data_IF_227204895255
#
_entry.id   IF_227204895255
#
_cell.length_a   1.000
_cell.length_b   1.000
_cell.length_c   1.000
_cell.angle_alpha   90.00
_cell.angle_beta   90.00
_cell.angle_gamma   90.00
#
_symmetry.space_group_name_H-M   'P 1'
#
loop_
_entity.id
_entity.type
_entity.pdbx_description
1 polymer ?
#
# COMPACT_ATOMS: atom_id res chain seq x y z
N UNK A 1 -13.55 22.39 1.35
CA UNK A 1 -12.13 23.62 0.95
C UNK A 1 -11.33 23.00 1.95
N UNK A 2 -10.03 23.28 1.50
CA UNK A 2 -8.65 23.09 2.22
C UNK A 2 -8.21 23.99 3.35
N UNK A 3 -8.20 22.94 4.31
CA UNK A 3 -8.17 24.32 5.44
C UNK A 3 -6.15 24.28 5.83
N UNK A 4 -5.74 25.55 5.34
CA UNK A 4 -4.61 25.86 5.26
C UNK A 4 -3.99 26.57 6.48
N UNK A 5 -2.88 26.56 6.77
CA UNK A 5 -2.21 27.68 7.70
C UNK A 5 -1.00 27.78 7.37
N UNK A 6 -0.08 29.00 8.07
CA UNK A 6 0.94 29.44 7.92
C UNK A 6 1.54 29.11 8.85
N UNK A 7 3.11 28.53 8.99
CA UNK A 7 3.91 28.55 10.18
C UNK A 7 5.26 28.49 9.75
N UNK A 8 5.91 27.82 10.56
CA UNK A 8 7.75 27.80 10.30
C UNK A 8 7.79 26.50 11.13
N UNK A 9 9.07 25.79 10.45
CA UNK A 9 9.57 24.62 10.51
C UNK A 9 10.18 24.43 11.70
N UNK A 10 9.93 24.01 13.35
CA UNK A 10 10.72 24.49 14.18
C UNK A 10 11.67 23.19 15.10
N UNK A 11 11.39 21.91 14.34
CA UNK A 11 12.23 20.60 14.67
C UNK A 11 12.39 19.75 13.21
N UNK A 12 13.38 18.68 13.15
CA UNK A 12 12.98 17.66 12.49
C UNK A 12 13.35 16.33 13.46
N UNK A 13 12.11 15.80 13.39
CA UNK A 13 12.33 14.60 13.93
C UNK A 13 13.32 13.11 13.31
N UNK A 14 12.70 12.80 12.01
CA UNK A 14 13.34 11.91 10.70
C UNK A 14 13.18 12.48 9.95
N UNK A 15 14.49 11.99 9.03
CA UNK A 15 14.66 12.20 6.92
C UNK A 15 14.46 10.81 6.56
N UNK A 16 14.14 10.91 5.72
CA UNK A 16 14.38 9.66 5.21
C UNK A 16 14.11 10.18 3.33
N UNK A 17 14.46 9.06 2.71
CA UNK A 17 14.92 9.62 0.97
C UNK A 17 13.10 10.43 0.29
N UNK A 18 11.96 10.24 0.55
CA UNK A 18 10.96 10.47 0.07
C UNK A 18 10.10 11.12 1.64
N UNK A 19 10.37 11.52 2.71
CA UNK A 19 9.51 11.98 4.12
C UNK A 19 10.49 12.36 5.18
N UNK A 20 10.38 13.35 5.34
CA UNK A 20 10.01 13.97 6.47
C UNK A 20 9.23 14.06 7.85
N UNK A 21 9.43 13.64 8.85
CA UNK A 21 8.91 13.74 10.39
C UNK A 21 9.77 15.11 11.08
N UNK A 22 8.43 15.78 11.19
CA UNK A 22 8.71 17.19 11.35
C UNK A 22 7.61 17.87 12.10
N UNK A 23 8.14 19.20 12.98
CA UNK A 23 7.30 19.95 13.90
C UNK A 23 6.83 21.35 13.09
N UNK A 24 5.84 21.59 12.79
CA UNK A 24 5.82 23.21 12.34
C UNK A 24 4.81 23.77 13.54
N UNK A 25 5.59 25.18 14.24
CA UNK A 25 5.42 25.83 15.15
C UNK A 25 5.12 24.42 16.36
N UNK A 26 5.72 24.00 16.82
CA UNK A 26 5.45 22.55 17.90
C UNK A 26 4.10 21.60 17.43
N UNK A 27 3.80 21.80 16.28
CA UNK A 27 2.58 20.76 15.28
C UNK A 27 3.26 19.52 15.07
N UNK A 28 3.25 18.27 15.28
CA UNK A 28 3.57 17.54 14.18
C UNK A 28 3.23 17.26 12.90
N UNK A 29 4.23 17.37 12.01
CA UNK A 29 3.74 17.39 10.65
C UNK A 29 4.70 16.51 9.95
N UNK A 30 3.80 15.72 8.56
CA UNK A 30 5.02 14.97 7.47
C UNK A 30 4.94 16.13 6.36
N UNK A 31 6.41 15.94 5.86
CA UNK A 31 6.57 16.74 4.51
C UNK A 31 6.97 15.33 3.77
N UNK A 32 7.31 15.48 2.17
CA UNK A 32 7.03 15.20 0.80
C UNK A 32 8.38 15.38 -0.13
N UNK A 33 9.39 15.71 0.37
CA UNK A 33 10.37 16.29 -0.39
C UNK A 33 10.65 16.24 -2.05
N UNK A 34 10.19 15.02 -1.96
CA UNK A 34 10.17 14.87 -3.58
C UNK A 34 8.82 15.49 -4.02
N UNK A 35 7.81 16.06 -3.34
CA UNK A 35 7.08 16.89 -4.06
C UNK A 35 6.83 18.09 -3.34
N UNK A 36 7.60 18.39 -2.77
CA UNK A 36 7.28 20.05 -2.41
C UNK A 36 8.66 20.72 -1.64
N UNK A 37 9.94 19.71 -2.21
CA UNK A 37 10.97 20.37 -1.94
C UNK A 37 11.83 20.12 -0.90
N UNK A 38 12.67 20.23 -0.94
CA UNK A 38 13.98 20.06 0.95
C UNK A 38 12.77 21.31 1.99
N UNK A 39 13.09 20.21 3.00
CA UNK A 39 12.88 21.66 4.67
C UNK A 39 13.81 21.30 5.48
N UNK A 40 14.14 22.69 6.17
CA UNK A 40 14.95 22.63 6.96
C UNK A 40 14.31 23.46 8.38
N UNK A 41 15.12 23.64 9.71
CA UNK A 41 14.41 24.37 10.56
C UNK A 41 14.54 26.01 10.25
N UNK A 42 13.44 26.89 10.46
CA UNK A 42 13.54 27.82 9.70
C UNK A 42 12.49 28.43 8.62
N UNK A 43 12.48 27.21 8.18
CA UNK A 43 11.09 27.63 6.97
C UNK A 43 9.96 27.77 6.99
N UNK A 44 9.27 28.59 6.32
CA UNK A 44 8.27 29.00 6.30
C UNK A 44 7.44 28.53 5.42
N UNK A 45 6.48 27.68 5.59
CA UNK A 45 5.74 26.58 5.07
C UNK A 45 4.24 27.07 5.02
N UNK A 46 3.18 26.63 4.22
CA UNK A 46 1.97 26.14 4.71
C UNK A 46 1.53 24.66 4.90
N UNK A 47 0.50 24.47 5.85
CA UNK A 47 0.23 23.57 6.41
C UNK A 47 -1.17 22.98 6.02
N UNK A 48 -1.65 21.71 5.73
CA UNK A 48 -2.79 21.29 5.49
C UNK A 48 -3.00 20.92 7.10
N UNK A 49 -4.21 21.32 7.68
CA UNK A 49 -4.25 21.12 9.26
C UNK A 49 -5.23 20.35 9.60
N UNK A 50 -6.27 19.68 8.23
CA UNK A 50 -7.77 18.88 8.22
C UNK A 50 -7.54 17.94 9.21
N UNK A 51 -6.97 16.85 9.31
CA UNK A 51 -7.01 15.70 9.55
C UNK A 51 -6.46 15.61 11.25
N UNK A 52 -5.61 16.67 11.53
CA UNK A 52 -5.56 17.11 13.28
C UNK A 52 -6.85 17.43 13.70
N UNK A 53 -7.93 18.93 13.09
CA UNK A 53 -8.95 19.41 13.54
C UNK A 53 -10.25 18.43 13.27
N UNK A 54 -10.02 17.66 13.00
CA UNK A 54 -11.09 16.07 12.63
C UNK A 54 -10.31 15.66 14.02
N UNK A 55 -9.65 15.64 14.36
CA UNK A 55 -9.42 14.32 15.47
C UNK A 55 -8.76 12.93 15.26
N UNK A 56 -8.43 12.66 14.04
CA UNK A 56 -9.19 11.49 13.09
C UNK A 56 -7.77 10.34 13.57
N UNK A 57 -7.34 10.47 15.08
CA UNK A 57 -6.17 9.70 15.83
C UNK A 57 -4.88 9.30 15.34
N UNK A 58 -4.58 8.19 15.02
CA UNK A 58 -3.23 7.60 14.60
C UNK A 58 -2.84 8.16 12.61
N UNK A 59 -4.01 9.08 12.01
CA UNK A 59 -3.98 9.40 10.42
C UNK A 59 -3.77 10.46 10.79
N UNK A 60 -4.12 11.45 12.18
CA UNK A 60 -4.24 12.65 12.05
C UNK A 60 -3.04 13.84 12.89
N UNK A 61 -2.49 13.96 11.72
CA UNK A 61 -1.06 14.78 11.24
C UNK A 61 -1.23 15.65 10.52
N UNK A 62 -0.73 16.89 10.51
CA UNK A 62 -0.62 18.09 9.98
C UNK A 62 0.63 17.58 8.37
N UNK A 63 -0.03 18.12 7.30
CA UNK A 63 0.97 17.64 6.14
C UNK A 63 1.48 19.04 5.35
N UNK A 64 2.30 19.14 5.22
CA UNK A 64 3.15 20.39 4.17
C UNK A 64 2.55 20.20 2.93
N UNK A 65 1.91 21.20 2.81
CA UNK A 65 1.34 21.62 1.52
C UNK A 65 1.86 22.54 0.45
N UNK A 66 2.85 23.35 1.00
CA UNK A 66 4.24 24.58 0.10
C UNK A 66 5.06 24.56 1.25
N UNK A 67 6.58 24.74 0.99
CA UNK A 67 7.57 25.72 1.58
C UNK A 67 7.82 27.07 0.77
N UNK A 68 7.52 27.72 1.35
CA UNK A 68 7.70 28.97 1.35
C UNK A 68 8.95 29.56 0.51
N UNK A 69 10.04 29.23 1.44
CA UNK A 69 11.18 29.46 1.61
C UNK A 69 12.09 28.63 0.46
N UNK A 70 11.79 27.39 0.04
CA UNK A 70 12.93 26.74 -0.74
C UNK A 70 12.12 26.08 -1.68
N UNK A 71 10.60 25.95 -1.43
CA UNK A 71 9.93 25.10 -2.42
C UNK A 71 9.20 25.50 -3.71
N UNK A 72 9.11 26.81 -4.08
CA UNK A 72 8.76 27.43 -5.05
C UNK A 72 9.47 27.49 -6.63
N UNK A 73 10.05 26.94 -6.72
CA UNK A 73 11.09 27.10 -7.81
C UNK A 73 11.76 25.69 -7.78
N UNK A 74 11.46 24.91 -7.55
CA UNK A 74 11.71 23.13 -7.53
C UNK A 74 11.81 23.24 -9.25
N UNK A 75 13.09 22.37 -9.74
CA UNK A 75 13.19 22.11 -11.06
C UNK A 75 11.88 21.12 -11.29
N UNK A 76 11.29 20.84 -12.99
CA UNK A 76 10.60 19.87 -12.76
C UNK A 76 11.81 18.47 -13.13
N UNK A 77 10.71 17.40 -13.06
CA UNK A 77 11.91 16.06 -13.24
C UNK A 77 11.88 15.85 -14.73
N UNK A 78 13.35 16.34 -15.30
CA UNK A 78 13.75 16.10 -16.75
C UNK A 78 13.14 14.93 -17.41
N UNK A 79 12.73 15.24 -18.44
CA UNK A 79 11.84 14.31 -19.58
C UNK A 79 10.58 13.62 -19.17
N UNK A 80 9.90 14.16 -17.98
CA UNK A 80 8.80 13.33 -17.46
C UNK A 80 7.33 14.41 -17.74
N UNK A 81 6.39 13.49 -18.84
CA UNK A 81 5.56 14.09 -19.58
C UNK A 81 4.24 14.08 -19.36
N UNK A 82 3.72 12.85 -18.29
CA UNK A 82 2.94 12.47 -17.91
C UNK A 82 2.16 12.98 -16.35
N UNK A 83 1.52 13.62 -16.32
CA UNK A 83 0.29 14.36 -14.95
C UNK A 83 -0.20 13.30 -14.33
N UNK A 84 0.28 13.15 -12.87
CA UNK A 84 -0.58 12.91 -12.05
C UNK A 84 -1.48 13.62 -11.14
N UNK A 85 -2.34 13.70 -10.30
CA UNK A 85 -3.23 14.46 -9.75
C UNK A 85 -3.25 15.58 -11.22
N UNK A 86 -3.80 15.09 -12.10
CA UNK A 86 -4.13 16.07 -13.54
C UNK A 86 -5.12 17.32 -12.69
N UNK A 87 -5.19 18.57 -12.75
CA UNK A 87 -5.78 19.80 -12.42
C UNK A 87 -6.44 20.16 -11.20
N UNK A 88 -5.58 19.26 -10.20
CA UNK A 88 -5.46 19.69 -8.41
C UNK A 88 -4.64 20.92 -8.11
N UNK A 89 -4.64 21.46 -7.03
CA UNK A 89 -3.48 22.05 -6.84
C UNK A 89 -2.22 21.72 -6.30
N UNK A 90 -1.74 20.24 -6.63
CA UNK A 90 -1.22 19.55 -6.11
C UNK A 90 -0.60 18.13 -7.58
N UNK A 91 -0.98 18.79 -8.75
CA UNK A 91 -0.26 18.32 -10.32
C UNK A 91 0.81 18.11 -10.21
N UNK A 92 1.30 17.22 -11.00
CA UNK A 92 3.35 17.18 -11.14
C UNK A 92 3.52 16.31 -12.27
N UNK A 93 4.50 16.60 -12.94
CA UNK A 93 5.22 15.32 -13.71
C UNK A 93 5.59 14.40 -13.55
N UNK A 94 5.77 13.17 -13.65
CA UNK A 94 6.22 11.82 -13.35
C UNK A 94 6.53 10.94 -14.58
N UNK A 95 7.72 10.02 -14.21
CA UNK A 95 8.13 8.92 -15.30
C UNK A 95 7.35 8.37 -14.84
N UNK A 96 6.31 7.34 -16.04
CA UNK A 96 5.68 6.06 -15.82
C UNK A 96 6.71 4.92 -16.97
N UNK A 97 6.67 4.04 -15.94
CA UNK A 97 7.08 2.63 -16.40
C UNK A 97 6.96 2.18 -17.53
N UNK A 98 5.81 2.60 -18.22
CA UNK A 98 5.09 2.44 -19.36
C UNK A 98 5.66 2.80 -20.32
N UNK A 99 6.37 4.22 -20.42
CA UNK A 99 7.66 5.53 -21.64
C UNK A 99 8.38 4.07 -21.23
N UNK A 100 8.95 3.64 -20.53
CA UNK A 100 10.28 3.00 -20.48
C UNK A 100 10.87 1.64 -21.47
N UNK A 101 9.42 1.19 -21.42
CA UNK A 101 9.43 0.02 -22.36
C UNK A 101 8.33 -0.84 -22.50
N UNK A 102 7.99 -1.66 -23.19
CA UNK A 102 7.06 -2.47 -23.64
C UNK A 102 6.49 -3.25 -22.60
N UNK A 103 5.78 -3.21 -21.46
CA UNK A 103 5.01 -4.30 -20.76
C UNK A 103 4.81 -5.65 -21.06
N UNK A 104 3.60 -6.63 -20.62
CA UNK A 104 3.46 -7.39 -21.34
C UNK A 104 2.05 -7.84 -21.77
N UNK A 105 1.25 -7.91 -22.53
CA UNK A 105 0.35 -8.06 -23.45
C UNK A 105 -0.80 -9.17 -21.90
N UNK A 106 -0.23 -10.20 -21.49
CA UNK A 106 -0.31 -11.13 -20.86
C UNK A 106 0.86 -11.79 -19.62
N UNK A 107 0.30 -11.85 -18.42
CA UNK A 107 1.04 -12.06 -17.67
C UNK A 107 1.87 -13.20 -17.27
N UNK A 108 0.90 -14.54 -18.52
CA UNK A 108 1.46 -15.52 -18.40
C UNK A 108 1.64 -16.30 -16.37
N UNK A 109 0.92 -16.14 -15.78
CA UNK A 109 0.61 -16.89 -14.90
C UNK A 109 1.30 -16.37 -13.59
N UNK A 110 1.90 -15.12 -13.90
CA UNK A 110 2.30 -14.64 -12.70
C UNK A 110 0.98 -14.42 -11.56
N UNK A 111 2.13 -14.46 -10.53
CA UNK A 111 1.10 -14.55 -8.69
C UNK A 111 1.25 -12.94 -8.63
N UNK A 112 -0.30 -12.88 -8.62
CA UNK A 112 -0.74 -11.62 -7.56
C UNK A 112 -0.85 -11.15 -6.52
N UNK A 113 -0.75 -11.07 -5.30
CA UNK A 113 -1.40 -11.33 -4.12
C UNK A 113 -1.79 -9.66 -3.86
N UNK A 114 -3.20 -9.78 -3.72
CA UNK A 114 -4.65 -8.76 -3.30
C UNK A 114 -4.59 -8.50 -2.43
N UNK A 115 -4.21 -7.08 -1.60
CA UNK A 115 -4.15 -6.75 -0.18
C UNK A 115 -5.28 -5.53 -0.18
N UNK A 116 -6.39 -6.15 0.78
CA UNK A 116 -6.94 -5.01 1.03
C UNK A 116 -6.64 -3.79 2.24
N UNK A 117 -5.75 -4.44 2.84
CA UNK A 117 -5.72 -3.49 4.01
C UNK A 117 -4.12 -3.41 3.33
N UNK A 118 -3.25 -2.13 4.33
CA UNK A 118 -1.75 -1.93 4.38
C UNK A 118 -1.08 -2.72 5.10
N UNK A 119 -1.94 -3.08 6.02
CA UNK A 119 -1.20 -4.31 7.15
C UNK A 119 -1.08 -5.61 7.21
N UNK A 120 -1.62 -6.05 5.39
CA UNK A 120 -1.38 -7.13 5.08
C UNK A 120 0.21 -7.53 4.35
N UNK A 121 0.55 -6.38 4.19
CA UNK A 121 1.60 -6.40 3.30
C UNK A 121 2.98 -7.00 4.02
N UNK A 122 3.17 -6.77 5.07
CA UNK A 122 4.63 -7.33 6.07
C UNK A 122 4.46 -8.49 5.97
N UNK A 123 2.92 -8.98 6.68
CA UNK A 123 3.41 -10.47 6.45
C UNK A 123 3.26 -11.75 4.99
N UNK A 124 2.34 -10.88 4.33
CA UNK A 124 2.36 -11.57 2.84
C UNK A 124 4.03 -11.70 2.22
N UNK A 125 4.55 -10.39 2.60
CA UNK A 125 6.07 -10.35 2.19
C UNK A 125 7.23 -11.43 3.06
N UNK A 126 6.39 -11.62 4.32
CA UNK A 126 7.30 -12.59 4.97
C UNK A 126 7.08 -14.03 4.22
N UNK A 127 5.56 -14.27 4.16
CA UNK A 127 5.55 -15.13 3.43
C UNK A 127 6.22 -16.38 1.94
N UNK A 128 6.13 -14.91 1.27
CA UNK A 128 7.15 -15.00 0.42
C UNK A 128 8.79 -15.32 0.51
N UNK A 129 9.33 -14.45 1.61
CA UNK A 129 10.35 -14.87 1.86
C UNK A 129 11.17 -13.73 0.54
N UNK A 130 12.74 -13.88 1.21
CA UNK A 130 13.56 -13.17 -0.12
C UNK A 130 14.37 -13.70 -1.33
N UNK A 131 14.03 -14.55 -1.81
CA UNK A 131 14.27 -15.90 -2.76
C UNK A 131 13.70 -14.77 -4.06
N UNK A 132 12.87 -14.20 -3.68
CA UNK A 132 12.05 -14.08 -4.80
C UNK A 132 11.82 -12.41 -4.97
N UNK A 133 11.88 -11.89 -6.38
CA UNK A 133 12.09 -10.96 -6.84
C UNK A 133 10.12 -10.47 -6.97
N UNK A 134 10.01 -9.20 -5.54
CA UNK A 134 8.83 -9.57 -5.05
C UNK A 134 8.59 -7.53 -5.70
N UNK A 135 7.85 -7.25 -6.10
CA UNK A 135 7.08 -5.77 -6.56
C UNK A 135 6.01 -5.33 -5.17
N UNK A 136 5.79 -4.35 -5.14
CA UNK A 136 4.78 -3.63 -4.16
C UNK A 136 4.11 -2.66 -4.93
N UNK A 137 2.87 -2.80 -5.76
CA UNK A 137 1.80 -1.96 -6.58
C UNK A 137 1.02 -1.37 -5.41
N UNK A 138 0.90 0.26 -5.02
CA UNK A 138 -0.07 0.68 -4.37
C UNK A 138 -1.02 1.45 -4.80
N UNK A 139 -2.20 0.81 -4.90
CA UNK A 139 -3.15 0.92 -5.16
C UNK A 139 -3.95 2.43 -4.29
N UNK A 140 -4.51 3.31 -5.31
CA UNK A 140 -5.68 4.30 -5.30
C UNK A 140 -7.08 3.69 -4.29
N UNK A 141 -6.41 3.73 -2.93
CA UNK A 141 -7.91 2.91 -2.31
C UNK A 141 -7.54 3.43 -0.43
N UNK A 142 -6.76 4.84 -0.36
CA UNK A 142 -6.08 5.05 0.56
C UNK A 142 -4.92 6.01 0.55
N UNK A 143 -4.25 6.57 1.47
CA UNK A 143 -2.99 7.90 1.25
C UNK A 143 -2.51 7.62 0.31
N UNK A 144 -2.31 8.25 -0.49
CA UNK A 144 -1.98 8.38 -2.18
C UNK A 144 -0.13 8.20 -2.45
N UNK A 145 1.04 8.96 -0.80
CA UNK A 145 2.15 8.43 -1.20
C UNK A 145 2.55 7.62 -0.28
N UNK A 146 3.50 6.56 -1.21
CA UNK A 146 3.46 4.85 -0.87
C UNK A 146 5.41 5.78 -0.04
N UNK A 147 6.04 6.69 -0.09
CA UNK A 147 6.78 7.09 1.07
C UNK A 147 6.19 7.40 2.78
N UNK A 148 5.02 7.31 2.63
CA UNK A 148 4.60 7.68 4.07
C UNK A 148 4.55 6.17 4.77
N UNK A 149 4.80 4.61 3.76
CA UNK A 149 4.35 3.79 4.88
C UNK A 149 6.24 3.29 5.25
N UNK A 150 6.22 3.39 6.12
CA UNK A 150 7.52 2.65 6.78
C UNK A 150 7.81 1.03 6.52
N UNK A 151 6.61 0.19 6.24
CA UNK A 151 6.27 -0.58 6.23
C UNK A 151 7.66 -1.42 4.55
N UNK A 152 6.66 0.03 3.71
CA UNK A 152 7.31 -0.33 2.41
C UNK A 152 8.95 -0.14 2.55
N UNK A 153 9.29 0.91 3.13
CA UNK A 153 11.01 1.34 3.20
C UNK A 153 11.31 0.43 3.88
N UNK A 154 10.60 -0.48 4.94
CA UNK A 154 11.54 -1.48 5.93
C UNK A 154 11.58 -2.58 5.28
N UNK A 155 10.85 -2.94 4.12
CA UNK A 155 10.82 -4.54 3.04
C UNK A 155 11.44 -4.05 2.40
N UNK A 156 11.77 -2.81 1.68
CA UNK A 156 12.75 -2.47 0.81
C UNK A 156 14.19 -2.71 1.42
N UNK A 157 14.76 -2.00 2.41
CA UNK A 157 15.60 -2.14 3.21
C UNK A 157 16.18 -3.45 3.78
N UNK A 158 15.40 -4.37 3.87
CA UNK A 158 15.62 -5.77 4.22
C UNK A 158 15.12 -6.92 3.13
N UNK A 159 15.40 -6.51 1.64
CA UNK A 159 14.99 -7.31 0.69
C UNK A 159 14.31 -7.92 0.25
N UNK A 160 12.80 -7.55 1.25
CA UNK A 160 11.96 -8.46 1.09
C UNK A 160 11.01 -7.76 -0.68
N UNK A 161 11.58 -6.41 -0.64
CA UNK A 161 10.89 -5.75 -1.59
C UNK A 161 12.03 -4.97 -2.61
N UNK A 162 11.62 -5.22 -4.17
CA UNK A 162 12.73 -5.03 -4.74
C UNK A 162 12.21 -3.67 -5.90
N UNK A 163 10.83 -3.06 -5.72
CA UNK A 163 10.46 -1.88 -6.56
C UNK A 163 8.76 -1.89 -5.49
N UNK A 164 9.15 -0.71 -5.24
CA UNK A 164 7.73 0.05 -5.21
C UNK A 164 6.78 0.52 -6.40
N UNK A 165 5.72 0.51 -6.63
CA UNK A 165 5.26 1.28 -7.72
C UNK A 165 3.73 1.96 -7.58
N UNK A 166 3.80 3.25 -7.59
CA UNK A 166 3.05 4.14 -7.02
C UNK A 166 1.91 4.27 -8.51
N UNK A 167 0.72 3.80 -8.15
CA UNK A 167 -0.39 3.20 -9.19
C UNK A 167 -1.47 4.32 -9.70
N UNK A 168 -1.96 5.35 -10.87
CA UNK A 168 -3.00 5.96 -10.72
C UNK A 168 -2.74 7.34 -9.97
N UNK A 169 -3.51 7.50 -9.18
CA UNK A 169 -3.31 8.63 -8.44
C UNK A 169 -2.49 8.58 -6.76
N UNK A 170 -1.34 7.57 -6.74
CA UNK A 170 -0.57 7.41 -5.99
C UNK A 170 0.51 8.24 -6.01
N UNK A 171 1.51 8.87 -5.48
CA UNK A 171 2.66 9.37 -5.70
C UNK A 171 3.50 8.74 -4.93
N UNK A 172 4.72 9.21 -5.36
CA UNK A 172 5.80 9.08 -4.20
C UNK A 172 6.56 7.55 -4.30
N UNK A 173 6.16 6.66 -5.08
CA UNK A 173 6.94 5.44 -5.18
C UNK A 173 8.68 5.30 -5.46
N UNK A 174 8.71 4.44 -6.12
CA UNK A 174 10.38 4.27 -6.92
C UNK A 174 10.32 4.43 -8.10
N UNK A 175 9.01 4.32 -8.83
CA UNK A 175 8.09 4.36 -9.92
C UNK A 175 7.03 4.52 -10.23
N UNK A 176 6.47 4.90 -11.05
CA UNK A 176 4.49 5.13 -11.12
C UNK A 176 4.20 4.46 -12.35
N UNK A 177 3.02 3.99 -12.36
CA UNK A 177 2.10 3.54 -13.83
C UNK A 177 0.70 4.01 -13.54
N UNK A 178 -0.03 4.17 -14.65
CA UNK A 178 -0.95 4.66 -14.51
C UNK A 178 -2.16 3.97 -14.65
N UNK A 179 -2.32 2.10 -14.68
CA UNK A 179 -3.41 1.46 -14.24
C UNK A 179 -2.79 0.48 -13.44
N UNK A 180 -3.18 -0.16 -12.20
CA UNK A 180 -2.77 -1.59 -11.88
C UNK A 180 -2.61 -2.37 -12.93
N UNK A 181 -3.60 -2.17 -14.15
CA UNK A 181 -3.45 -3.29 -15.54
C UNK A 181 -1.71 -3.19 -16.11
N UNK A 182 -1.24 -1.79 -15.71
CA UNK A 182 0.08 -1.75 -16.60
C UNK A 182 1.07 -1.56 -15.49
N UNK A 183 0.95 -2.10 -14.26
CA UNK A 183 1.88 -2.17 -13.22
C UNK A 183 2.17 -3.36 -13.52
N UNK A 184 0.91 -4.21 -13.48
CA UNK A 184 1.55 -6.03 -13.66
C UNK A 184 1.86 -6.34 -15.00
N UNK A 185 1.52 -5.71 -16.18
CA UNK A 185 2.39 -5.59 -17.55
C UNK A 185 3.40 -5.61 -17.37
N UNK A 186 3.48 -4.50 -16.55
CA UNK A 186 5.72 -3.78 -16.29
C UNK A 186 5.91 -4.94 -15.79
N UNK A 187 5.64 -5.34 -14.78
CA UNK A 187 6.41 -6.36 -13.43
C UNK A 187 6.71 -7.69 -14.08
N UNK A 188 5.57 -8.31 -15.24
CA UNK A 188 5.49 -9.58 -16.50
C UNK A 188 6.54 -9.39 -16.86
N UNK A 189 6.63 -8.05 -17.73
CA UNK A 189 7.73 -7.83 -18.76
C UNK A 189 9.16 -7.85 -18.30
N UNK A 190 9.64 -7.28 -17.05
CA UNK A 190 10.82 -7.17 -16.26
C UNK A 190 11.19 -8.61 -15.64
N UNK A 191 10.35 -9.56 -15.57
CA UNK A 191 10.49 -10.89 -15.17
C UNK A 191 10.25 -10.43 -13.30
N UNK A 192 9.35 -10.32 -13.04
CA UNK A 192 9.23 -10.20 -11.54
C UNK A 192 8.54 -11.47 -11.31
N UNK A 193 8.98 -12.16 -9.89
CA UNK A 193 8.33 -13.30 -9.70
C UNK A 193 6.84 -13.23 -8.89
N UNK A 194 6.63 -11.97 -7.99
CA UNK A 194 5.11 -11.82 -7.31
C UNK A 194 5.00 -10.51 -7.47
N UNK A 195 3.99 -10.11 -7.60
CA UNK A 195 3.11 -8.76 -7.16
C UNK A 195 2.53 -8.85 -6.36
N UNK A 196 2.18 -8.20 -5.40
CA UNK A 196 1.92 -7.52 -4.18
C UNK A 196 1.02 -6.50 -4.69
N UNK A 197 0.02 -6.22 -4.76
CA UNK A 197 -1.28 -5.68 -4.77
C UNK A 197 -1.61 -4.62 -3.57
N UNK A 198 -1.75 -3.49 -3.11
CA UNK A 198 -2.41 -3.15 -2.12
C UNK A 198 -2.78 -1.47 -1.56
N UNK A 199 -3.67 -1.06 -0.85
CA UNK A 199 -3.28 0.36 -0.62
C UNK A 199 -2.57 0.69 0.01
N UNK A 200 -2.30 1.98 0.90
CA UNK A 200 -1.08 2.80 1.57
C UNK A 200 -2.02 2.54 3.37
N UNK A 201 -1.33 3.34 3.73
CA UNK A 201 -1.74 3.22 4.81
C UNK A 201 -2.37 4.43 5.03
N UNK A 202 -3.69 4.11 6.11
CA UNK A 202 -5.09 5.23 6.12
C UNK A 202 -6.06 4.85 5.22
N UNK A 203 -6.57 3.77 5.19
CA UNK A 203 -7.73 3.76 4.45
C UNK A 203 -9.19 4.53 4.71
N UNK A 204 -9.67 4.92 3.62
CA UNK A 204 -10.86 5.47 3.38
C UNK A 204 -11.94 4.83 3.56
N UNK A 205 -13.01 5.23 4.36
CA UNK A 205 -14.23 4.39 4.67
C UNK A 205 -15.01 5.33 5.01
N UNK A 206 -16.29 5.20 4.47
CA UNK A 206 -17.81 5.92 5.01
C UNK A 206 -18.59 4.84 6.01
N UNK A 207 -18.51 3.49 6.26
CA UNK A 207 -19.06 2.61 6.75
C UNK A 207 -20.25 1.80 6.19
N UNK A 208 -20.18 2.72 4.71
CA UNK A 208 -21.39 1.24 3.64
C UNK A 208 -20.26 0.39 3.12
N UNK A 209 -21.01 -0.41 2.76
CA UNK A 209 -20.51 -1.86 2.15
C UNK A 209 -19.77 -1.33 0.97
N UNK A 210 -19.55 -0.94 0.24
CA UNK A 210 -18.32 -0.28 -0.95
C UNK A 210 -18.04 1.18 -0.81
N UNK A 211 -18.50 1.61 0.21
CA UNK A 211 -17.64 2.98 0.43
C UNK A 211 -16.45 3.08 1.02
N UNK A 212 -15.73 2.04 1.06
CA UNK A 212 -13.79 1.97 1.33
C UNK A 212 -13.04 1.95 0.33
N UNK A 213 -11.92 2.15 0.59
CA UNK A 213 -10.85 2.41 -0.16
C UNK A 213 -10.01 0.53 -0.59
N UNK A 214 -10.82 -0.24 0.03
CA UNK A 214 -10.12 -1.14 0.53
C UNK A 214 -10.24 -2.45 -0.83
N UNK A 215 -11.70 -1.78 -1.46
CA UNK A 215 -11.83 -2.12 -2.75
C UNK A 215 -11.45 -2.33 -3.97
N UNK A 216 -10.05 -1.60 -4.06
CA UNK A 216 -8.94 -1.72 -5.06
C UNK A 216 -8.49 -2.31 -5.00
N UNK A 217 -8.41 -3.73 -4.08
CA UNK A 217 -8.03 -5.22 -3.96
C UNK A 217 -9.15 -6.21 -5.45
N UNK A 218 -10.60 -5.54 -5.34
CA UNK A 218 -10.86 -6.28 -6.10
C UNK A 218 -10.52 -5.87 -8.26
N UNK A 219 -9.84 -4.45 -7.94
CA UNK A 219 -9.54 -4.52 -8.75
C UNK A 219 -8.51 -5.02 -9.57
N UNK A 220 -7.50 -4.93 -8.81
CA UNK A 220 -6.17 -6.18 -9.07
C UNK A 220 -6.82 -7.20 -9.30
N UNK A 221 -7.55 -8.12 -8.59
CA UNK A 221 -8.03 -9.35 -9.24
C UNK A 221 -8.44 -9.40 -10.17
N UNK A 222 -9.52 -8.33 -10.92
CA UNK A 222 -10.03 -8.45 -12.20
C UNK A 222 -8.83 -8.12 -13.25
N UNK A 223 -7.98 -7.17 -12.82
CA UNK A 223 -6.61 -6.96 -13.86
C UNK A 223 -6.02 -7.84 -13.79
N UNK A 224 -5.53 -8.46 -12.39
CA UNK A 224 -4.85 -9.85 -13.10
C UNK A 224 -5.09 -11.28 -14.07
N UNK A 225 -6.70 -11.09 -13.56
CA UNK A 225 -7.15 -12.32 -13.75
C UNK A 225 -7.54 -12.30 -15.46
N UNK A 226 -8.10 -10.92 -15.79
CA UNK A 226 -8.02 -10.05 -17.23
C UNK A 226 -6.65 -10.69 -18.18
N UNK A 227 -5.85 -10.16 -17.52
CA UNK A 227 -4.29 -10.45 -18.49
C UNK A 227 -4.22 -12.05 -18.23
N UNK A 228 -4.40 -12.59 -17.92
CA UNK A 228 -3.76 -13.91 -17.03
C UNK A 228 -2.88 -14.24 -16.50
N UNK A 229 -2.77 -13.12 -15.74
CA UNK A 229 -2.25 -13.56 -14.36
C UNK A 229 -2.91 -14.68 -13.26
N UNK A 230 -1.97 -14.75 -12.10
CA UNK A 230 -2.88 -15.74 -11.53
C UNK A 230 -3.21 -14.81 -9.64
N UNK A 231 -4.19 -14.45 -9.29
CA UNK A 231 -4.64 -13.53 -8.55
C UNK A 231 -5.32 -14.24 -7.26
N UNK A 232 -4.63 -14.47 -6.14
CA UNK A 232 -4.25 -14.28 -4.81
C UNK A 232 -5.39 -13.58 -3.51
N UNK A 233 -6.13 -13.33 -3.11
CA UNK A 233 -6.32 -12.65 -2.36
C UNK A 233 -6.06 -12.58 -0.68
N UNK A 234 -5.50 -11.57 -0.23
CA UNK A 234 -5.03 -11.81 1.19
C UNK A 234 -6.41 -11.45 1.97
N UNK A 235 -7.13 -11.97 2.48
CA UNK A 235 -8.35 -12.32 3.37
C UNK A 235 -7.89 -11.26 4.70
N UNK A 236 -8.47 -10.70 4.94
CA UNK A 236 -9.22 -10.09 6.38
C UNK A 236 -10.31 -10.81 7.49
N UNK A 237 -9.19 -11.51 8.14
CA UNK A 237 -10.18 -12.30 9.47
C UNK A 237 -9.66 -11.62 10.73
N UNK A 238 -10.42 -11.78 11.44
CA UNK A 238 -10.08 -11.14 12.83
C UNK A 238 -11.07 -11.84 13.95
N UNK A 239 -10.31 -13.12 14.88
CA UNK A 239 -11.17 -13.16 16.52
C UNK A 239 -11.52 -11.81 16.69
N UNK A 240 -10.89 -11.19 16.99
CA UNK A 240 -10.45 -10.12 18.58
C UNK A 240 -10.77 -8.82 17.79
N UNK A 241 -11.91 -8.60 16.65
CA UNK A 241 -12.39 -6.88 16.91
C UNK A 241 -13.95 -7.39 17.25
N UNK A 242 -14.57 -6.70 18.04
CA UNK A 242 -15.18 -6.65 19.07
C UNK A 242 -16.57 -6.14 17.88
N UNK A 243 -16.77 -5.34 16.54
CA UNK A 243 -17.62 -4.54 15.82
C UNK A 243 -17.99 -6.33 15.08
N UNK A 244 -18.66 -6.95 15.26
CA UNK A 244 -19.59 -8.01 15.05
C UNK A 244 -19.58 -8.33 13.09
N UNK A 245 -19.84 -7.08 12.49
CA UNK A 245 -19.26 -7.13 10.79
C UNK A 245 -17.83 -7.57 10.89
N UNK A 246 -17.13 -7.67 11.54
CA UNK A 246 -15.02 -7.45 11.36
C UNK A 246 -14.80 -9.40 11.95
N UNK A 247 -15.79 -9.55 13.02
CA UNK A 247 -15.82 -11.16 13.47
C UNK A 247 -15.92 -12.23 12.12
N UNK A 248 -15.09 -12.92 12.64
CA UNK A 248 -14.63 -14.34 11.04
C UNK A 248 -14.37 -13.27 10.13
N UNK A 249 -15.02 -13.91 9.29
CA UNK A 249 -14.37 -12.99 7.65
C UNK A 249 -15.28 -11.37 7.80
N UNK A 250 -14.28 -10.56 7.06
CA UNK A 250 -14.68 -9.21 7.22
C UNK A 250 -15.11 -8.95 6.20
N UNK A 251 -16.44 -8.02 6.23
CA UNK A 251 -16.83 -7.44 5.28
C UNK A 251 -16.25 -7.01 4.10
N UNK A 252 -15.17 -6.18 4.86
CA UNK A 252 -14.42 -5.46 3.46
C UNK A 252 -14.28 -7.06 2.17
N UNK A 253 -13.76 -7.96 3.23
CA UNK A 253 -13.20 -9.55 2.30
C UNK A 253 -14.50 -9.99 1.31
N UNK A 254 -15.77 -9.90 2.02
CA UNK A 254 -16.98 -10.13 1.36
C UNK A 254 -17.28 -9.11 0.11
N UNK A 255 -17.06 -7.50 0.16
CA UNK A 255 -16.82 -6.76 -0.45
C UNK A 255 -16.26 -7.00 -2.01
N UNK A 256 -15.19 -7.22 -1.59
CA UNK A 256 -14.33 -7.40 -2.99
C UNK A 256 -15.01 -9.17 -3.52
N UNK A 257 -14.78 -9.79 -3.00
CA UNK A 257 -15.57 -11.14 -3.26
C UNK A 257 -16.80 -10.98 -4.09
N UNK A 258 -17.82 -10.31 -3.93
CA UNK A 258 -19.23 -9.79 -4.74
C UNK A 258 -18.61 -9.45 -5.79
N UNK A 259 -17.58 -8.28 -6.18
CA UNK A 259 -17.26 -7.26 -6.99
C UNK A 259 -16.05 -8.23 -7.94
N UNK A 260 -15.42 -8.93 -7.29
CA UNK A 260 -14.63 -9.57 -8.25
C UNK A 260 -14.57 -11.07 -8.64
N UNK A 261 -15.75 -11.97 -8.08
CA UNK A 261 -16.54 -13.06 -8.24
C UNK A 261 -15.15 -14.10 -7.50
N UNK A 262 -14.81 -15.37 -7.42
CA UNK A 262 -14.20 -16.00 -6.87
C UNK A 262 -12.52 -16.02 -7.66
N UNK A 263 -11.91 -16.08 -6.53
CA UNK A 263 -10.65 -15.69 -6.25
C UNK A 263 -9.61 -17.22 -5.91
N UNK A 264 -8.55 -16.99 -5.81
CA UNK A 264 -8.35 -17.75 -4.72
C UNK A 264 -7.70 -17.63 -3.49
N UNK A 265 -8.07 -17.86 -2.49
CA UNK A 265 -7.44 -18.03 -1.36
C UNK A 265 -6.47 -19.00 -0.86
N UNK A 266 -5.26 -18.34 0.14
CA UNK A 266 -4.18 -19.20 1.10
C UNK A 266 -5.27 -18.96 2.83
N UNK A 267 -5.73 -20.39 2.57
CA UNK A 267 -5.86 -20.74 3.89
C UNK A 267 -5.11 -21.19 5.32
N UNK A 268 -4.75 -20.85 6.27
CA UNK A 268 -3.76 -21.62 7.33
C UNK A 268 -4.07 -22.48 7.87
N UNK A 269 -3.68 -23.86 7.45
CA UNK A 269 -3.76 -25.12 8.25
C UNK A 269 -4.15 -24.99 9.55
N UNK A 270 -5.57 -25.74 10.32
CA UNK A 270 -5.52 -25.78 11.43
C UNK A 270 -6.71 -24.91 11.78
N UNK A 271 -7.01 -23.99 11.18
CA UNK A 271 -8.13 -22.92 11.11
C UNK A 271 -9.56 -23.27 10.08
N UNK A 272 -10.74 -23.12 11.19
CA UNK A 272 -12.03 -23.07 10.38
C UNK A 272 -12.14 -22.75 9.39
N UNK A 273 -12.64 -23.17 8.04
CA UNK A 273 -12.64 -22.54 7.19
C UNK A 273 -14.04 -21.68 6.77
N UNK A 274 -14.13 -20.83 6.69
CA UNK A 274 -15.35 -19.56 6.46
C UNK A 274 -16.26 -19.90 5.56
N UNK A 275 -17.23 -20.68 5.27
CA UNK A 275 -18.28 -20.95 4.24
C UNK A 275 -18.23 -20.25 3.21
N UNK A 276 -18.09 -18.90 3.29
CA UNK A 276 -18.33 -18.09 1.92
C UNK A 276 -16.95 -18.01 1.16
N UNK A 277 -15.48 -18.90 1.52
CA UNK A 277 -14.76 -18.69 0.63
C UNK A 277 -14.71 -19.84 -0.54
N UNK A 278 -15.09 -19.83 -1.40
CA UNK A 278 -14.94 -20.74 -3.03
C UNK A 278 -13.55 -21.22 -2.68
N UNK A 279 -13.01 -20.85 -3.95
CA UNK A 279 -11.51 -21.27 -3.97
C UNK A 279 -10.54 -21.21 -3.07
N UNK A 280 -10.30 -22.41 -1.90
CA UNK A 280 -9.67 -22.53 -1.04
C UNK A 280 -8.54 -23.59 -1.28
N UNK A 281 -7.02 -22.62 -0.98
CA UNK A 281 -5.81 -24.03 -0.46
C UNK A 281 -4.92 -23.85 0.52
N UNK A 282 -5.26 -24.96 1.52
CA UNK A 282 -4.64 -25.20 2.72
C UNK A 282 -3.29 -24.81 2.57
N UNK A 283 -3.03 -23.94 3.06
CA UNK A 283 -1.29 -23.58 3.62
C UNK A 283 -0.76 -23.78 5.08
N UNK A 284 0.26 -24.36 4.93
CA UNK A 284 0.81 -24.41 5.90
C UNK A 284 1.98 -23.40 6.56
N UNK A 285 1.76 -22.85 7.66
CA UNK A 285 2.27 -21.19 8.15
C UNK A 285 2.50 -21.24 9.47
N UNK A 286 3.69 -22.62 9.63
CA UNK A 286 4.39 -22.70 10.82
C UNK A 286 4.94 -22.24 10.59
N UNK A 287 6.01 -21.08 11.86
CA UNK A 287 6.98 -20.77 11.91
C UNK A 287 6.55 -18.72 11.41
N UNK A 288 5.37 -18.29 11.08
CA UNK A 288 5.11 -17.31 10.39
C UNK A 288 5.31 -15.98 11.48
N UNK A 289 6.01 -16.77 12.54
CA UNK A 289 6.16 -15.33 13.41
C UNK A 289 7.43 -15.07 13.79
N UNK A 290 7.96 -16.12 13.61
CA UNK A 290 9.49 -16.03 13.21
C UNK A 290 10.16 -15.18 11.93
N UNK A 291 9.04 -15.97 11.24
CA UNK A 291 9.33 -15.35 9.74
C UNK A 291 9.20 -14.16 9.65
N UNK A 292 7.72 -13.25 10.51
CA UNK A 292 7.80 -12.25 10.56
C UNK A 292 8.50 -11.32 11.47
N UNK A 293 9.67 -11.86 12.46
CA UNK A 293 10.16 -11.17 13.55
C UNK A 293 11.02 -10.01 13.05
N UNK A 294 10.41 -8.57 13.73
CA UNK A 294 11.19 -7.55 13.26
C UNK A 294 10.48 -7.05 12.45
N UNK A 295 9.23 -7.34 11.50
CA UNK A 295 8.66 -6.59 10.74
C UNK A 295 7.39 -5.44 11.08
N UNK A 296 7.01 -4.45 10.61
CA UNK A 296 5.68 -3.52 11.18
C UNK A 296 4.87 -4.32 11.43
N UNK A 297 4.07 -4.83 12.41
CA UNK A 297 3.05 -6.13 12.54
C UNK A 297 2.15 -5.12 13.16
N UNK A 298 1.38 -4.58 12.57
CA UNK A 298 0.48 -3.70 13.06
C UNK A 298 -1.25 -3.68 12.26
N UNK A 299 -2.38 -3.80 13.20
CA UNK A 299 -3.38 -3.86 12.30
C UNK A 299 -5.00 -3.10 13.17
N UNK A 300 -5.61 -2.05 13.36
CA UNK A 300 -6.11 -1.46 13.78
C UNK A 300 -5.80 -1.06 15.68
N UNK A 301 -4.56 -0.98 15.57
CA UNK A 301 -3.82 -0.71 17.29
C UNK A 301 -3.97 -2.39 17.51
N UNK A 302 -4.32 -3.13 17.25
CA UNK A 302 -3.20 -4.58 17.51
C UNK A 302 -2.20 -5.12 17.40
N UNK A 303 -1.51 -6.53 18.04
CA UNK A 303 -0.26 -6.71 17.06
C UNK A 303 -0.94 -8.63 17.12
N UNK A 304 0.33 -8.99 16.70
CA UNK A 304 0.30 -10.54 16.22
C UNK A 304 -0.59 -11.48 17.83
N UNK A 305 0.20 -10.84 18.95
CA UNK A 305 -0.39 -11.69 20.25
C UNK A 305 -2.33 -11.12 20.30
N UNK A 306 -2.65 -9.90 19.65
CA UNK A 306 -4.04 -9.94 19.61
C UNK A 306 -5.05 -10.19 18.70
N UNK A 307 -4.34 -10.45 17.59
CA UNK A 307 -5.20 -10.98 16.84
C UNK A 307 -4.49 -11.84 15.13
N UNK A 308 -3.94 -12.49 16.13
CA UNK A 308 -2.85 -13.56 15.05
C UNK A 308 -3.50 -13.98 14.12
N UNK A 309 -4.43 -14.45 13.59
CA UNK A 309 -5.45 -15.06 12.51
C UNK A 309 -5.53 -13.95 11.20
N UNK A 310 -5.25 -12.69 11.19
CA UNK A 310 -5.30 -11.65 10.77
C UNK A 310 -3.97 -11.79 9.85
N UNK A 311 -2.98 -12.06 10.73
CA UNK A 311 -1.19 -12.09 10.19
C UNK A 311 -0.96 -13.19 9.55
N UNK A 312 -1.17 -14.34 10.21
CA UNK A 312 -1.62 -15.86 9.63
C UNK A 312 -1.93 -15.73 8.33
N UNK A 313 -3.21 -15.49 8.21
CA UNK A 313 -3.90 -15.22 7.07
C UNK A 313 -3.22 -14.64 5.96
N UNK A 314 -2.88 -13.34 5.62
CA UNK A 314 -1.88 -12.60 5.62
C UNK A 314 -0.89 -13.34 4.27
N UNK A 315 0.11 -14.08 5.76
CA UNK A 315 1.07 -14.63 5.19
C UNK A 315 1.29 -15.98 4.55
N UNK A 316 0.00 -16.29 4.79
CA UNK A 316 -0.28 -17.60 4.08
C UNK A 316 -0.79 -17.22 2.08
N UNK A 317 -1.10 -16.33 2.35
CA UNK A 317 -1.57 -15.68 0.88
C UNK A 317 -0.36 -15.65 0.13
N UNK A 318 0.66 -15.26 1.05
CA UNK A 318 2.30 -14.77 0.41
C UNK A 318 2.85 -16.13 0.00
N UNK A 319 2.55 -17.48 1.11
CA UNK A 319 3.08 -18.52 1.06
C UNK A 319 2.41 -19.21 -0.66
N UNK A 320 1.57 -19.50 -0.61
CA UNK A 320 0.42 -19.20 -1.90
C UNK A 320 1.25 -18.66 -3.01
N UNK A 321 1.07 -17.56 -2.83
CA UNK A 321 1.69 -16.40 -4.07
C UNK A 321 3.38 -17.62 -4.27
N UNK A 322 4.35 -17.55 -3.33
CA UNK A 322 5.65 -18.20 -3.42
C UNK A 322 5.63 -19.75 -4.13
N UNK A 323 4.63 -20.55 -3.82
CA UNK A 323 4.27 -21.96 -4.66
C UNK A 323 3.64 -21.66 -6.17
N UNK A 324 3.02 -20.35 -6.45
CA UNK A 324 2.69 -20.28 -7.86
C UNK A 324 4.01 -19.40 -8.65
N UNK A 325 4.72 -19.18 -7.89
CA UNK A 325 5.48 -18.25 -8.44
C UNK A 325 6.79 -19.66 -9.73
N UNK A 326 6.97 -18.85 -10.68
CA UNK A 326 7.79 -20.10 -11.74
C UNK A 326 8.64 -19.91 -11.53
N UNK A 327 9.93 -20.34 -11.12
CA UNK A 327 11.21 -20.97 -11.03
C UNK A 327 12.07 -20.53 -12.84
#
# INVERSE_FOLDING_TARGET
MLTLRRGTVTAIAERHDGLVRLEVDGRPCVAYPRLTGPVALGDDVLVNVQAVELGLGSGGFDVLHANLTRGLELPPEPGAHVMKLPYTPLQLAVHHLEELGAGRDRLAGLPVVCCSLHSQLAPVCAGLGTSLRVAYAQLPGGALPVSLSDTVRKLRRRGFLALSVAVGACVDGDTACVSTASALSWCAGEGFDVVVCGIGPGIVGTSSPFGHGGLAAAEAVIAARILGGHPILAVRVSGADQRERHHGLSHHTRAVLELAGDVEVGWPEGFELPAELGATTAVDTAGWREACAGLPLAHMGRGPDEDPAFFEAAFAAGRLAGSRATN
#
